data_IF_929700563134
#
_entry.id   IF_929700563134
#
_cell.length_a   1.000
_cell.length_b   1.000
_cell.length_c   1.000
_cell.angle_alpha   90.00
_cell.angle_beta   90.00
_cell.angle_gamma   90.00
#
_symmetry.space_group_name_H-M   'P 1'
#
loop_
_entity.id
_entity.type
_entity.pdbx_description
1 polymer ?
#
# COMPACT_ATOMS: atom_id res chain seq x y z
N UNK A 1 -13.53 37.58 -50.37
CA UNK A 1 -14.34 36.69 -49.39
C UNK A 1 -13.43 35.42 -49.56
N UNK A 2 -13.46 35.34 -48.33
CA UNK A 2 -12.65 33.89 -48.14
C UNK A 2 -11.22 32.88 -48.35
N UNK A 3 -10.56 33.40 -47.53
CA UNK A 3 -9.48 32.39 -47.01
C UNK A 3 -8.58 32.29 -45.40
N UNK A 4 -8.83 31.23 -44.87
CA UNK A 4 -8.56 31.10 -43.59
C UNK A 4 -7.34 31.04 -43.21
N UNK A 5 -6.67 31.82 -42.86
CA UNK A 5 -5.04 31.17 -42.42
C UNK A 5 -4.84 30.71 -40.84
N UNK A 6 -5.16 29.89 -40.09
CA UNK A 6 -5.28 29.43 -38.90
C UNK A 6 -5.52 28.01 -38.15
N UNK A 7 -3.72 27.67 -38.86
CA UNK A 7 -3.18 26.35 -37.58
C UNK A 7 -3.04 26.89 -36.65
N UNK A 8 -3.73 26.00 -36.14
CA UNK A 8 -3.49 26.04 -34.46
C UNK A 8 -2.49 25.48 -34.27
N UNK A 9 -1.48 26.08 -33.66
CA UNK A 9 -0.30 25.35 -32.63
C UNK A 9 -1.25 24.34 -31.75
N UNK A 10 -0.51 23.17 -31.69
CA UNK A 10 -0.82 22.24 -31.00
C UNK A 10 -0.81 22.66 -29.18
N UNK A 11 -1.49 22.71 -28.37
CA UNK A 11 -1.88 23.14 -27.01
C UNK A 11 -0.60 22.31 -25.97
N UNK A 12 0.41 22.93 -25.70
CA UNK A 12 1.80 22.96 -24.40
C UNK A 12 1.39 21.86 -23.44
N UNK A 13 -0.15 21.17 -23.39
CA UNK A 13 -0.82 20.41 -21.95
C UNK A 13 -0.61 18.94 -21.93
N UNK A 14 -0.43 18.68 -22.89
CA UNK A 14 0.38 16.64 -23.25
C UNK A 14 1.06 16.69 -22.96
N UNK A 15 2.06 15.46 -22.19
CA UNK A 15 3.35 14.81 -22.05
C UNK A 15 3.18 13.81 -23.46
N UNK A 16 4.76 14.66 -24.04
CA UNK A 16 4.87 13.81 -25.03
C UNK A 16 5.19 12.41 -24.42
N UNK A 17 4.78 11.02 -25.91
CA UNK A 17 4.57 9.82 -26.26
C UNK A 17 6.49 9.31 -25.98
N UNK A 18 6.77 8.67 -24.63
CA UNK A 18 7.76 8.15 -24.20
C UNK A 18 7.88 6.69 -25.13
N UNK A 19 9.34 6.82 -25.39
CA UNK A 19 9.87 5.62 -25.83
C UNK A 19 10.23 4.71 -24.89
N UNK A 20 9.44 3.43 -25.34
CA UNK A 20 9.82 2.28 -24.39
C UNK A 20 11.67 2.13 -24.31
N UNK A 21 11.83 2.00 -25.11
CA UNK A 21 13.51 1.66 -25.24
C UNK A 21 13.79 2.77 -24.42
N UNK A 22 13.70 4.06 -24.53
CA UNK A 22 14.10 4.99 -23.46
C UNK A 22 14.17 4.82 -21.76
N UNK A 23 12.60 4.14 -22.15
CA UNK A 23 12.81 3.48 -20.05
C UNK A 23 13.61 2.91 -19.76
N UNK A 24 13.91 1.64 -20.54
CA UNK A 24 14.92 0.40 -20.01
C UNK A 24 16.20 0.94 -20.03
N UNK A 25 16.74 1.64 -20.46
CA UNK A 25 18.02 2.27 -20.30
C UNK A 25 17.80 3.91 -19.70
N UNK A 26 16.92 4.39 -19.13
CA UNK A 26 16.68 4.90 -17.80
C UNK A 26 16.71 4.20 -16.37
N UNK A 27 15.99 2.64 -16.87
CA UNK A 27 16.39 1.68 -15.88
C UNK A 27 17.15 0.91 -15.54
N UNK A 28 18.25 1.06 -16.60
CA UNK A 28 19.46 0.08 -16.67
C UNK A 28 20.80 1.90 -16.01
N UNK A 29 20.54 3.01 -16.03
CA UNK A 29 21.09 4.11 -15.63
C UNK A 29 20.57 3.61 -13.99
N UNK A 30 19.39 3.84 -13.94
CA UNK A 30 18.76 3.95 -12.45
C UNK A 30 19.65 2.72 -11.61
N UNK A 31 19.70 1.52 -11.83
CA UNK A 31 20.51 0.49 -11.56
C UNK A 31 21.85 1.02 -11.37
N UNK A 32 22.49 1.53 -11.60
CA UNK A 32 23.74 2.46 -11.94
C UNK A 32 23.98 3.20 -10.78
N UNK A 33 23.23 4.12 -10.72
CA UNK A 33 23.11 5.07 -9.97
C UNK A 33 22.76 4.98 -8.34
N UNK A 34 21.77 4.00 -8.20
CA UNK A 34 21.60 3.40 -6.63
C UNK A 34 22.73 2.45 -6.13
N UNK A 35 23.62 2.03 -7.05
CA UNK A 35 25.22 1.22 -6.82
C UNK A 35 25.94 1.59 -6.23
N UNK A 36 25.75 2.93 -6.68
CA UNK A 36 26.54 4.32 -6.28
C UNK A 36 26.58 5.60 -5.57
N UNK A 37 25.28 4.99 -4.87
CA UNK A 37 24.73 5.67 -3.74
C UNK A 37 24.74 4.95 -2.09
N UNK A 38 25.33 3.78 -2.39
CA UNK A 38 25.97 2.38 -0.92
C UNK A 38 26.47 3.31 -0.05
N UNK A 39 27.79 3.94 -0.64
CA UNK A 39 28.95 4.45 0.49
C UNK A 39 28.27 5.51 1.52
N UNK A 40 26.93 5.78 1.92
CA UNK A 40 26.82 6.84 3.00
C UNK A 40 25.21 6.77 3.64
N UNK A 41 25.55 5.55 4.11
CA UNK A 41 24.79 5.18 5.40
C UNK A 41 24.44 3.75 5.80
N UNK A 42 24.52 3.26 7.45
CA UNK A 42 24.78 2.08 7.67
C UNK A 42 23.46 0.95 7.17
N UNK A 43 23.54 0.53 6.31
CA UNK A 43 22.34 0.34 5.28
C UNK A 43 22.44 -1.84 5.33
N UNK A 44 21.70 -1.98 6.18
CA UNK A 44 21.24 -3.67 5.58
C UNK A 44 19.89 -3.42 5.30
N UNK A 45 19.30 -3.78 4.58
CA UNK A 45 18.02 -3.69 4.28
C UNK A 45 17.36 -4.82 3.39
N UNK A 46 18.04 -6.12 2.86
CA UNK A 46 17.11 -7.30 2.25
C UNK A 46 17.53 -8.17 3.52
N UNK A 47 18.44 -8.51 4.34
CA UNK A 47 18.18 -9.48 5.50
C UNK A 47 17.64 -10.01 6.34
N UNK A 48 17.35 -8.66 7.12
CA UNK A 48 16.44 -8.13 8.12
C UNK A 48 14.48 -8.12 7.33
N UNK A 49 14.69 -7.64 6.25
CA UNK A 49 13.25 -7.88 5.57
C UNK A 49 12.56 -9.24 6.01
N UNK A 50 13.50 -9.71 5.03
CA UNK A 50 13.38 -11.51 4.95
C UNK A 50 13.23 -12.11 6.18
N UNK A 51 14.19 -11.83 7.28
CA UNK A 51 14.07 -12.32 8.57
C UNK A 51 12.54 -12.10 9.29
N UNK A 52 11.75 -10.86 8.80
CA UNK A 52 10.95 -10.40 9.59
C UNK A 52 9.54 -11.61 8.89
N UNK A 53 9.61 -11.55 7.52
CA UNK A 53 8.49 -12.46 6.66
C UNK A 53 8.97 -13.83 6.98
N UNK A 54 9.78 -13.96 7.38
CA UNK A 54 10.06 -15.82 8.02
C UNK A 54 9.15 -15.80 9.72
N UNK A 55 9.26 -14.53 10.28
CA UNK A 55 8.85 -14.34 11.86
C UNK A 55 7.24 -14.20 11.65
N UNK A 56 6.85 -13.31 10.76
CA UNK A 56 5.31 -13.57 10.42
C UNK A 56 4.96 -14.72 9.53
N UNK A 57 5.38 -15.60 9.04
CA UNK A 57 5.16 -16.72 8.37
C UNK A 57 4.93 -18.20 9.48
N UNK A 58 6.21 -17.47 10.37
CA UNK A 58 5.93 -18.66 11.79
C UNK A 58 4.62 -18.44 12.49
N UNK A 59 4.70 -16.68 12.62
CA UNK A 59 3.16 -16.43 13.37
C UNK A 59 2.02 -17.05 12.91
N UNK A 60 2.12 -16.94 11.36
CA UNK A 60 0.85 -17.31 10.94
C UNK A 60 0.79 -18.77 11.29
N UNK A 61 1.86 -19.57 11.19
CA UNK A 61 1.87 -21.08 10.76
C UNK A 61 1.15 -21.44 12.49
N UNK A 62 2.19 -20.49 13.60
CA UNK A 62 1.58 -20.92 14.78
C UNK A 62 -0.01 -20.97 15.32
N UNK A 63 -1.06 -19.77 14.52
CA UNK A 63 -2.41 -19.21 14.37
C UNK A 63 -3.08 -20.94 13.37
N UNK A 64 -2.67 -20.56 13.07
CA UNK A 64 -2.97 -22.14 12.25
C UNK A 64 -3.44 -23.29 12.64
N UNK A 65 -1.51 -23.74 13.29
CA UNK A 65 -1.65 -24.82 14.04
C UNK A 65 -2.91 -24.79 15.47
N UNK A 66 -3.08 -23.94 16.22
CA UNK A 66 -3.63 -23.24 17.12
C UNK A 66 -4.96 -23.37 17.13
N UNK A 67 -5.88 -23.01 15.90
CA UNK A 67 -6.95 -23.28 15.18
C UNK A 67 -7.44 -24.53 15.08
N UNK A 68 -6.00 -25.36 14.40
CA UNK A 68 -6.58 -26.44 13.80
C UNK A 68 -6.84 -27.27 14.79
N UNK A 69 -6.06 -26.75 16.55
CA UNK A 69 -6.44 -27.80 17.53
C UNK A 69 -7.75 -27.21 18.42
N UNK A 70 -8.02 -26.11 18.15
CA UNK A 70 -9.34 -25.93 18.26
C UNK A 70 -10.87 -26.37 17.38
N UNK A 71 -10.31 -26.63 15.93
CA UNK A 71 -11.24 -27.34 15.35
C UNK A 71 -11.33 -28.94 15.73
N UNK A 72 -9.92 -29.64 15.92
CA UNK A 72 -10.05 -30.72 16.46
C UNK A 72 -11.18 -31.05 17.61
N UNK A 73 -10.97 -30.18 18.41
CA UNK A 73 -11.46 -30.63 19.93
C UNK A 73 -13.37 -30.63 19.05
N UNK A 74 -13.35 -29.36 18.35
CA UNK A 74 -15.39 -29.40 18.03
C UNK A 74 -15.87 -30.55 16.94
N UNK A 75 -15.38 -31.32 16.59
CA UNK A 75 -15.65 -32.39 15.58
C UNK A 75 -16.23 -33.70 16.93
N UNK A 76 -15.13 -33.52 17.94
CA UNK A 76 -15.54 -34.43 19.16
C UNK A 76 -16.91 -33.74 20.14
N UNK A 77 -16.97 -32.77 20.07
CA UNK A 77 -17.96 -31.95 20.84
C UNK A 77 -19.33 -31.23 20.13
N UNK A 78 -20.02 -31.97 19.67
CA UNK A 78 -21.48 -31.61 19.31
C UNK A 78 -21.80 -30.52 17.93
N UNK A 79 -22.83 -30.76 16.97
CA UNK A 79 -23.82 -30.01 16.40
C UNK A 79 -24.75 -29.96 17.69
N UNK A 80 -24.51 -28.56 18.35
CA UNK A 80 -25.77 -28.06 18.80
C UNK A 80 -25.24 -27.85 20.33
N UNK A 81 -24.50 -27.56 21.30
CA UNK A 81 -23.83 -27.29 22.37
C UNK A 81 -23.64 -25.81 22.34
N UNK A 82 -24.54 -24.91 23.38
CA UNK A 82 -23.77 -23.53 23.39
C UNK A 82 -22.27 -23.13 23.18
N UNK A 83 -21.46 -24.47 24.25
CA UNK A 83 -19.85 -24.00 23.84
C UNK A 83 -19.31 -24.74 22.91
N UNK A 84 -20.07 -25.28 21.47
CA UNK A 84 -19.79 -25.45 19.86
C UNK A 84 -20.07 -23.53 19.42
N UNK A 85 -21.03 -22.88 20.44
CA UNK A 85 -21.28 -21.74 19.73
C UNK A 85 -19.87 -20.68 20.46
N UNK A 86 -19.78 -20.66 21.22
CA UNK A 86 -18.58 -20.30 21.68
C UNK A 86 -17.73 -19.90 21.16
N UNK A 87 -17.37 -21.37 20.41
CA UNK A 87 -15.72 -22.30 20.39
C UNK A 87 -15.93 -21.35 19.13
N UNK A 88 -16.67 -21.38 18.49
CA UNK A 88 -17.21 -20.33 16.55
C UNK A 88 -16.55 -18.78 16.80
N UNK A 89 -17.10 -18.41 17.70
CA UNK A 89 -17.00 -17.27 18.65
C UNK A 89 -15.45 -17.12 18.92
N UNK A 90 -15.00 -17.59 19.45
CA UNK A 90 -13.31 -17.72 19.99
C UNK A 90 -12.40 -18.06 18.66
N UNK A 91 -12.52 -18.69 17.49
CA UNK A 91 -12.21 -19.16 16.51
C UNK A 91 -11.72 -18.06 14.98
N UNK A 92 -12.92 -17.17 15.10
CA UNK A 92 -13.45 -16.08 14.78
C UNK A 92 -12.02 -15.07 14.70
N UNK A 93 -11.27 -14.75 16.14
CA UNK A 93 -10.51 -13.94 16.09
C UNK A 93 -9.18 -14.68 15.45
N UNK A 94 -8.69 -15.70 15.49
CA UNK A 94 -7.48 -16.26 14.94
C UNK A 94 -7.63 -16.46 13.63
N UNK A 95 -8.94 -16.27 13.20
CA UNK A 95 -8.97 -16.83 11.87
C UNK A 95 -8.91 -15.13 10.84
N UNK A 96 -9.45 -14.37 11.21
CA UNK A 96 -9.08 -12.85 10.47
C UNK A 96 -7.55 -11.91 11.08
N UNK A 97 -6.87 -12.79 12.19
CA UNK A 97 -5.57 -12.38 12.38
C UNK A 97 -4.61 -13.30 11.15
N UNK A 98 -5.00 -14.85 11.12
CA UNK A 98 -4.70 -15.50 10.11
C UNK A 98 -4.67 -14.63 8.72
N UNK A 99 -5.76 -14.55 8.42
CA UNK A 99 -6.26 -14.11 7.14
C UNK A 99 -5.32 -12.70 6.39
N UNK A 100 -5.58 -11.85 7.87
CA UNK A 100 -4.15 -10.54 8.09
C UNK A 100 -2.96 -10.76 7.55
N UNK A 101 -2.47 -11.64 7.94
CA UNK A 101 -0.83 -12.39 8.44
C UNK A 101 -0.80 -12.73 6.42
N UNK A 102 -1.64 -13.42 6.39
CA UNK A 102 -1.73 -13.85 4.71
C UNK A 102 -1.77 -12.98 3.41
N UNK A 103 -2.28 -12.00 3.72
CA UNK A 103 -2.86 -10.99 2.87
C UNK A 103 -1.15 -9.87 2.97
N UNK A 104 -0.20 -9.73 4.42
CA UNK A 104 0.86 -8.64 4.72
C UNK A 104 1.89 -9.96 3.93
N UNK A 105 2.05 -11.19 4.18
CA UNK A 105 3.26 -11.78 3.81
C UNK A 105 2.98 -11.96 2.00
N UNK A 106 2.50 -12.21 1.30
CA UNK A 106 1.63 -11.67 0.31
C UNK A 106 2.20 -10.86 -0.88
N UNK A 107 1.90 -9.70 0.13
CA UNK A 107 2.25 -8.00 -0.14
C UNK A 107 3.87 -7.74 -0.28
N UNK A 108 4.22 -8.30 0.59
CA UNK A 108 6.04 -8.63 0.87
C UNK A 108 6.28 -9.07 -0.02
N UNK A 109 6.13 -10.44 -0.13
CA UNK A 109 6.45 -11.16 -1.49
C UNK A 109 6.59 -10.44 -2.80
N UNK A 110 5.62 -10.30 -2.43
CA UNK A 110 5.08 -8.88 -4.25
C UNK A 110 5.75 -8.02 -4.68
N UNK A 111 6.73 -7.04 -3.12
CA UNK A 111 7.38 -6.63 -3.37
C UNK A 111 8.56 -6.45 -3.42
N UNK A 112 9.12 -7.44 -2.95
CA UNK A 112 10.36 -8.05 -2.99
C UNK A 112 10.53 -8.94 -4.14
N UNK A 113 9.96 -9.70 -4.94
CA UNK A 113 9.76 -10.46 -6.18
C UNK A 113 10.23 -9.12 -7.25
N UNK A 114 9.39 -7.98 -7.13
CA UNK A 114 9.38 -7.11 -7.92
C UNK A 114 10.60 -5.99 -7.93
N UNK A 115 11.23 -5.52 -6.58
CA UNK A 115 11.81 -4.68 -6.09
C UNK A 115 13.28 -4.39 -5.60
N UNK A 116 13.18 -6.46 -5.49
CA UNK A 116 14.50 -6.77 -4.37
C UNK A 116 15.82 -6.16 -4.82
N UNK A 117 16.00 -6.34 -6.54
CA UNK A 117 17.35 -5.55 -6.80
C UNK A 117 17.24 -4.40 -7.42
N UNK A 118 16.44 -3.16 -6.37
CA UNK A 118 16.49 -2.09 -5.86
C UNK A 118 16.59 -1.86 -4.85
N UNK A 119 17.39 -2.44 -3.98
CA UNK A 119 17.23 -2.82 -2.42
C UNK A 119 15.95 -2.48 -1.56
N UNK A 120 14.72 -2.70 -1.71
CA UNK A 120 13.54 -2.64 -0.78
C UNK A 120 13.66 -2.88 0.34
N UNK A 121 13.51 -2.17 1.07
CA UNK A 121 13.02 -3.01 2.72
C UNK A 121 11.56 -2.43 2.88
N UNK A 122 11.33 -4.02 3.27
CA UNK A 122 9.83 -3.99 4.06
C UNK A 122 9.83 -4.32 5.19
N UNK A 123 9.13 -3.31 6.06
CA UNK A 123 8.83 -3.60 7.27
C UNK A 123 7.24 -3.93 8.05
N UNK A 124 7.28 -4.74 8.22
CA UNK A 124 5.58 -4.96 8.45
C UNK A 124 5.34 -4.11 9.91
N UNK A 125 3.90 -4.35 10.16
CA UNK A 125 3.14 -4.26 11.43
C UNK A 125 4.18 -3.22 12.62
N UNK A 126 4.63 -2.32 12.04
CA UNK A 126 5.04 -1.26 12.57
C UNK A 126 4.25 -0.18 14.03
N UNK A 127 4.10 -0.26 15.24
CA UNK A 127 4.01 -0.07 15.94
C UNK A 127 3.74 1.47 16.26
N UNK A 128 2.13 2.04 16.39
CA UNK A 128 2.34 3.19 16.90
C UNK A 128 1.10 3.24 18.43
N UNK A 129 1.32 3.96 19.27
CA UNK A 129 1.09 3.84 20.55
C UNK A 129 -0.86 4.39 19.84
N UNK A 130 -1.46 3.47 20.83
CA UNK A 130 -3.13 3.81 20.72
C UNK A 130 -3.78 3.95 19.67
N UNK A 131 -2.80 3.59 18.42
CA UNK A 131 -3.76 3.13 17.26
C UNK A 131 -3.55 1.46 16.83
N UNK A 132 -3.95 1.15 15.43
CA UNK A 132 -3.27 -0.12 15.09
C UNK A 132 -2.21 0.17 14.49
N UNK A 133 -1.08 -0.88 14.83
CA UNK A 133 0.23 -0.98 13.46
C UNK A 133 -0.21 -0.73 11.85
N UNK A 134 0.61 0.12 11.70
CA UNK A 134 0.93 0.36 9.78
C UNK A 134 1.13 -0.79 9.63
N UNK A 135 0.35 -1.72 8.41
CA UNK A 135 1.12 -2.93 8.11
C UNK A 135 1.93 -3.23 7.13
N UNK A 136 2.55 -1.95 6.79
CA UNK A 136 3.79 -1.80 5.88
C UNK A 136 4.31 -0.57 5.43
N UNK A 137 6.12 -0.88 6.27
CA UNK A 137 6.34 0.26 5.76
C UNK A 137 7.16 0.11 4.58
N UNK A 138 7.08 0.52 3.48
CA UNK A 138 8.13 0.07 1.92
C UNK A 138 9.23 1.20 2.18
N UNK A 139 10.63 1.13 2.02
CA UNK A 139 11.61 2.09 1.83
C UNK A 139 12.55 1.40 0.25
N UNK A 140 13.08 2.55 0.08
CA UNK A 140 13.76 2.49 -1.32
C UNK A 140 15.17 3.01 -0.61
N UNK A 141 16.43 2.33 -1.38
CA UNK A 141 17.66 3.39 -1.21
C UNK A 141 17.48 5.11 -1.92
N UNK A 142 17.65 6.19 -0.83
CA UNK A 142 17.30 7.16 -1.14
C UNK A 142 16.57 8.03 -0.08
N UNK A 143 15.82 6.81 1.14
CA UNK A 143 15.52 7.52 2.38
C UNK A 143 14.05 8.10 2.12
N UNK A 144 13.37 7.51 0.93
CA UNK A 144 11.63 7.69 0.98
C UNK A 144 11.48 6.72 1.13
N UNK A 145 10.19 6.89 1.53
CA UNK A 145 9.25 5.40 1.94
C UNK A 145 8.03 5.49 1.41
N UNK A 146 6.92 4.73 1.53
CA UNK A 146 5.75 4.37 0.97
C UNK A 146 5.33 3.85 2.54
N UNK A 147 3.95 4.07 2.71
CA UNK A 147 2.76 3.45 4.14
C UNK A 147 1.86 2.44 3.28
N UNK A 148 1.56 1.19 3.63
CA UNK A 148 0.64 0.86 3.32
C UNK A 148 -0.65 0.26 4.09
N UNK A 149 -1.89 0.58 3.81
CA UNK A 149 -2.65 -0.25 4.98
C UNK A 149 -3.19 -1.47 4.05
N UNK A 150 -3.18 -2.67 4.33
CA UNK A 150 -4.04 -3.72 3.76
C UNK A 150 -5.54 -3.98 4.28
N UNK A 151 -6.31 -3.89 3.81
CA UNK A 151 -7.67 -4.37 3.94
C UNK A 151 -8.86 -4.88 2.71
N UNK A 152 -9.70 -5.39 3.66
CA UNK A 152 -10.51 -6.34 3.14
C UNK A 152 -11.92 -6.90 3.28
N UNK A 153 -12.61 -6.85 2.88
CA UNK A 153 -14.05 -6.47 3.01
C UNK A 153 -15.25 -7.79 2.58
N UNK A 154 -14.57 -8.23 2.10
CA UNK A 154 -14.88 -9.90 1.91
C UNK A 154 -15.61 -9.22 -0.41
N UNK A 155 -16.91 -9.93 -0.41
CA UNK A 155 -17.25 -9.39 -1.42
C UNK A 155 -18.08 -8.41 -1.33
N UNK A 156 -17.68 -7.21 -1.39
CA UNK A 156 -17.61 -5.71 -1.06
C UNK A 156 -17.33 -4.76 -2.15
N UNK A 157 -17.75 -3.88 -2.80
CA UNK A 157 -17.45 -2.70 -3.47
C UNK A 157 -17.16 -1.56 -2.50
N UNK A 158 -15.45 -0.96 -3.00
CA UNK A 158 -15.33 0.34 -2.30
C UNK A 158 -15.47 1.60 -2.79
N UNK A 159 -16.37 2.36 -2.29
CA UNK A 159 -16.98 3.53 -2.53
C UNK A 159 -16.51 5.01 -2.26
N UNK A 160 -16.03 6.00 -2.70
CA UNK A 160 -15.39 7.12 -2.62
C UNK A 160 -16.71 7.95 -2.48
N UNK A 161 -16.90 8.69 -0.97
CA UNK A 161 -18.38 9.31 -1.38
C UNK A 161 -17.30 11.24 -1.18
N UNK A 162 -18.14 11.82 -1.99
CA UNK A 162 -16.79 13.48 -2.09
C UNK A 162 -17.81 13.87 -1.35
N UNK A 163 -18.77 14.44 -1.01
CA UNK A 163 -19.66 15.33 -0.12
C UNK A 163 -19.64 14.84 1.18
N UNK A 164 -19.36 13.44 1.70
CA UNK A 164 -19.08 13.19 2.68
C UNK A 164 -17.72 13.02 3.31
N UNK A 165 -16.69 13.04 2.12
CA UNK A 165 -15.23 13.11 1.85
C UNK A 165 -15.03 11.62 3.07
N UNK A 166 -15.42 10.71 2.64
CA UNK A 166 -15.39 9.41 3.65
C UNK A 166 -15.65 7.61 2.47
N UNK A 167 -14.69 6.55 2.51
CA UNK A 167 -14.90 5.79 2.42
C UNK A 167 -15.84 5.09 2.55
N UNK A 168 -16.89 4.31 2.09
CA UNK A 168 -18.22 3.06 2.21
C UNK A 168 -17.87 1.96 1.35
N UNK A 169 -18.06 1.11 1.80
CA UNK A 169 -18.65 -0.05 1.91
C UNK A 169 -20.27 -0.55 0.91
N UNK A 170 -20.27 -1.28 -0.05
CA UNK A 170 -21.67 -1.87 -0.51
C UNK A 170 -21.27 -3.43 -0.50
N UNK A 171 -21.99 -4.04 0.01
CA UNK A 171 -22.01 -5.70 -0.32
C UNK A 171 -24.02 -6.02 -1.02
N UNK A 172 -23.54 -6.47 -2.58
CA UNK A 172 -24.68 -6.87 -3.20
C UNK A 172 -25.54 -5.50 -2.90
N UNK A 173 -27.26 -6.04 -3.05
CA UNK A 173 -28.29 -5.11 -3.31
C UNK A 173 -28.21 -4.61 -1.95
N UNK A 174 -27.71 -4.87 -0.98
CA UNK A 174 -27.57 -3.76 0.48
C UNK A 174 -27.30 -2.26 0.31
N UNK A 175 -27.35 -1.45 1.71
CA UNK A 175 -27.39 -0.15 1.40
C UNK A 175 -25.76 -0.13 1.56
N UNK A 176 -25.11 1.15 1.21
CA UNK A 176 -23.79 1.77 1.74
C UNK A 176 -23.91 1.71 3.22
N UNK A 177 -22.55 1.39 3.61
CA UNK A 177 -22.11 1.64 5.05
C UNK A 177 -20.79 2.29 4.95
N UNK A 178 -20.76 3.17 5.86
CA UNK A 178 -19.24 4.21 6.04
C UNK A 178 -18.37 3.31 6.16
N UNK A 179 -17.45 3.34 5.66
CA UNK A 179 -15.85 2.41 6.81
C UNK A 179 -15.48 3.37 7.35
N UNK A 180 -15.76 2.31 8.79
CA UNK A 180 -15.26 3.08 10.60
C UNK A 180 -14.35 1.64 10.95
N UNK A 181 -13.15 1.90 11.55
CA UNK A 181 -12.48 3.26 11.45
C UNK A 181 -11.96 3.62 9.78
N UNK A 182 -12.10 5.16 9.77
CA UNK A 182 -11.55 5.63 7.79
C UNK A 182 -9.88 5.21 7.92
N UNK A 183 -9.65 4.43 7.09
CA UNK A 183 -8.49 3.82 6.95
C UNK A 183 -7.21 4.86 6.12
N UNK A 184 -7.70 5.80 5.77
CA UNK A 184 -6.95 7.47 5.39
C UNK A 184 -6.59 8.32 6.28
N UNK A 185 -7.84 8.35 6.84
CA UNK A 185 -7.11 9.31 8.55
C UNK A 185 -6.46 8.50 9.46
N UNK A 186 -6.63 7.14 9.71
CA UNK A 186 -5.43 6.03 10.13
C UNK A 186 -4.31 6.27 10.02
N UNK A 187 -4.13 6.06 8.73
CA UNK A 187 -3.09 5.92 7.90
C UNK A 187 -1.90 7.26 7.97
N UNK A 188 -2.97 8.32 7.86
CA UNK A 188 -2.48 9.93 8.18
C UNK A 188 -1.60 10.13 9.82
N UNK A 189 -2.74 9.31 10.71
CA UNK A 189 -2.32 9.88 11.59
C UNK A 189 -1.21 9.10 12.40
N UNK A 190 -0.95 7.76 12.41
CA UNK A 190 0.28 6.88 12.07
C UNK A 190 1.35 7.84 11.31
N UNK A 191 1.39 8.03 10.15
CA UNK A 191 2.04 8.35 9.01
C UNK A 191 2.61 10.02 10.24
N UNK A 192 1.75 10.76 11.07
CA UNK A 192 2.32 11.56 11.51
C UNK A 192 2.87 11.61 12.96
N UNK A 193 2.43 10.21 13.82
CA UNK A 193 3.19 10.07 14.96
C UNK A 193 4.55 9.31 14.07
N UNK A 194 4.73 8.67 13.81
CA UNK A 194 6.09 8.11 12.98
C UNK A 194 7.08 9.35 13.03
N UNK A 195 6.35 10.49 12.22
CA UNK A 195 7.17 11.74 11.63
C UNK A 195 8.09 12.02 13.26
N UNK A 196 7.10 11.86 14.32
CA UNK A 196 7.78 13.04 15.38
C UNK A 196 8.29 11.68 16.12
N UNK A 197 7.91 10.59 16.24
CA UNK A 197 8.88 9.65 17.35
C UNK A 197 9.89 8.71 16.81
N UNK A 198 10.02 8.27 15.59
CA UNK A 198 10.44 7.48 14.68
C UNK A 198 11.62 7.79 14.10
N UNK A 199 12.35 8.79 14.49
CA UNK A 199 13.66 9.14 14.08
C UNK A 199 14.40 8.46 13.47
N UNK A 200 14.76 7.41 13.50
CA UNK A 200 15.71 6.14 12.93
C UNK A 200 15.25 5.45 12.05
N UNK A 201 13.40 5.35 11.92
CA UNK A 201 13.47 5.35 10.76
C UNK A 201 13.25 5.89 9.29
N UNK A 202 13.94 7.12 9.18
CA UNK A 202 14.37 8.11 8.30
C UNK A 202 15.84 8.77 8.81
N UNK A 203 16.12 9.40 7.57
CA UNK A 203 17.33 9.69 7.27
C UNK A 203 17.61 11.15 8.36
N UNK A 204 18.83 11.77 8.62
CA UNK A 204 18.99 12.94 9.37
C UNK A 204 18.25 13.78 9.05
N UNK A 205 17.85 14.68 7.40
CA UNK A 205 16.85 15.20 7.19
C UNK A 205 15.56 15.55 7.57
N UNK A 206 14.81 16.60 7.84
CA UNK A 206 13.44 16.71 7.99
C UNK A 206 12.31 16.73 7.00
N UNK A 207 12.98 16.83 5.89
CA UNK A 207 12.06 16.84 4.44
C UNK A 207 11.76 15.26 4.07
N UNK A 208 12.84 14.53 4.54
CA UNK A 208 13.02 13.16 4.24
C UNK A 208 11.80 12.02 4.97
N UNK A 209 11.30 12.48 5.80
CA UNK A 209 10.24 12.50 7.06
C UNK A 209 9.05 12.24 6.80
N UNK A 210 8.24 12.56 5.04
CA UNK A 210 6.94 12.53 4.96
C UNK A 210 7.15 11.36 4.24
N UNK A 211 6.18 10.58 4.11
CA UNK A 211 5.64 9.50 3.35
C UNK A 211 5.97 10.19 1.92
N UNK A 212 6.44 9.05 0.83
CA UNK A 212 5.98 9.46 -0.47
C UNK A 212 4.73 9.66 -0.68
N UNK A 213 3.84 8.47 -0.54
CA UNK A 213 2.48 8.38 -0.67
C UNK A 213 1.96 6.99 0.65
N UNK A 214 0.92 7.56 0.82
CA UNK A 214 0.09 6.84 1.98
C UNK A 214 -1.57 6.07 0.93
N UNK A 215 -0.97 4.63 1.03
CA UNK A 215 -1.45 3.98 0.12
C UNK A 215 -2.44 2.95 1.05
N UNK A 216 -4.18 2.82 0.45
CA UNK A 216 -4.92 2.00 0.85
C UNK A 216 -4.96 0.68 -0.12
N UNK A 217 -4.33 -0.71 0.19
CA UNK A 217 -4.61 -1.65 -0.75
C UNK A 217 -5.96 -2.30 -0.25
N UNK A 218 -6.54 -2.12 -0.90
CA UNK A 218 -8.21 -3.52 -1.34
C UNK A 218 -7.62 -4.61 -1.57
N UNK A 219 -7.64 -5.67 -1.02
CA UNK A 219 -7.39 -6.84 -0.82
C UNK A 219 -8.93 -8.17 -1.02
N UNK A 220 -8.22 -9.13 -1.83
CA UNK A 220 -9.24 -10.15 -2.07
C UNK A 220 -10.15 -9.82 -3.29
N UNK A 221 -11.51 -10.42 -2.44
CA UNK A 221 -13.06 -10.30 -4.08
C UNK A 221 -13.18 -8.79 -3.41
N UNK A 222 -12.56 -8.13 -2.83
CA UNK A 222 -13.20 -6.58 -2.40
C UNK A 222 -12.67 -5.53 -3.68
N UNK A 223 -13.63 -5.35 -4.09
CA UNK A 223 -13.49 -4.39 -5.15
C UNK A 223 -13.47 -2.54 -5.23
N UNK A 224 -12.85 -2.09 -5.96
CA UNK A 224 -12.90 -0.34 -5.95
C UNK A 224 -13.83 -0.13 -7.13
N UNK A 225 -15.13 0.84 -6.87
CA UNK A 225 -15.80 1.09 -7.50
C UNK A 225 -15.21 2.23 -8.37
N UNK A 226 -15.62 2.42 -9.67
CA UNK A 226 -15.43 3.50 -10.63
C UNK A 226 -15.84 4.73 -10.07
N UNK A 227 -14.73 5.89 -9.84
CA UNK A 227 -15.13 6.86 -9.28
C UNK A 227 -14.79 8.02 -10.84
N UNK A 228 -15.20 9.36 -10.75
CA UNK A 228 -15.09 10.37 -11.80
C UNK A 228 -13.50 10.38 -11.88
N UNK A 229 -13.49 10.68 -13.11
CA UNK A 229 -11.68 10.85 -13.54
C UNK A 229 -11.43 12.29 -12.65
N UNK A 230 -11.71 13.23 -12.06
CA UNK A 230 -10.74 14.09 -11.51
C UNK A 230 -10.61 13.36 -9.87
N UNK A 231 -10.74 12.42 -9.59
CA UNK A 231 -10.24 11.57 -8.65
C UNK A 231 -9.42 10.56 -8.41
N UNK A 232 -8.63 10.51 -10.28
CA UNK A 232 -7.65 9.55 -10.77
C UNK A 232 -6.75 10.98 -10.59
N UNK A 233 -5.71 10.31 -10.18
CA UNK A 233 -4.41 11.20 -10.50
C UNK A 233 -3.77 10.22 -11.68
N UNK A 234 -3.02 10.73 -12.73
CA UNK A 234 -1.98 9.85 -13.09
C UNK A 234 -0.46 10.10 -12.53
N UNK A 235 -0.54 8.52 -12.71
CA UNK A 235 1.45 8.60 -12.03
C UNK A 235 1.90 7.78 -12.91
N UNK A 236 2.65 8.11 -14.08
CA UNK A 236 3.42 7.74 -15.28
C UNK A 236 2.49 7.09 -16.55
N UNK A 237 2.35 6.69 -16.73
CA UNK A 237 0.91 5.50 -17.61
C UNK A 237 -0.22 5.77 -17.20
N UNK A 238 -0.19 4.99 -15.74
CA UNK A 238 -1.55 4.60 -15.15
C UNK A 238 -2.03 5.71 -14.22
N UNK A 239 -3.39 5.51 -13.74
CA UNK A 239 -4.32 5.90 -13.08
C UNK A 239 -4.92 5.34 -11.88
N UNK A 240 -4.36 6.39 -10.74
CA UNK A 240 -4.72 5.45 -9.70
C UNK A 240 -6.06 6.35 -8.41
N UNK A 241 -6.84 5.55 -7.82
CA UNK A 241 -7.68 6.58 -6.97
C UNK A 241 -7.18 7.51 -5.97
N UNK A 242 -6.93 8.50 -6.23
CA UNK A 242 -6.48 9.40 -5.77
C UNK A 242 -7.23 10.80 -4.49
N UNK A 243 -6.91 10.52 -3.30
CA UNK A 243 -8.11 11.52 -2.65
C UNK A 243 -7.16 12.49 -1.56
N UNK A 244 -7.89 13.60 -2.25
CA UNK A 244 -6.47 14.86 -1.19
C UNK A 244 -7.81 14.89 0.08
N UNK A 245 -6.44 15.08 1.14
CA UNK A 245 -6.74 15.26 2.68
C UNK A 245 -5.28 16.41 3.14
N UNK A 246 -6.36 16.40 4.38
CA UNK A 246 -5.40 17.90 5.25
C UNK A 246 -4.39 17.65 5.62
N UNK A 247 -3.78 16.18 5.49
CA UNK A 247 -2.87 15.63 6.30
C UNK A 247 -1.94 14.60 4.87
N UNK A 248 -2.23 15.52 4.25
CA UNK A 248 -1.61 14.96 2.73
C UNK A 248 -2.53 13.62 2.22
N UNK A 249 -2.51 13.74 0.38
CA UNK A 249 -3.20 12.78 -0.01
C UNK A 249 -2.83 11.51 0.50
N UNK A 250 -4.14 10.34 -0.25
CA UNK A 250 -3.96 9.28 0.12
C UNK A 250 -4.38 8.40 -1.29
N UNK A 251 -3.76 7.21 -1.51
CA UNK A 251 -4.13 6.62 -2.79
C UNK A 251 -4.71 5.03 -2.45
N UNK A 252 -5.89 4.70 -3.14
CA UNK A 252 -6.47 3.48 -2.67
C UNK A 252 -6.58 2.65 -4.20
N UNK A 253 -5.92 1.72 -3.95
CA UNK A 253 -5.64 0.23 -5.42
C UNK A 253 -6.44 -0.51 -5.17
N UNK A 254 -6.32 -1.12 -5.97
CA UNK A 254 -6.61 -3.03 -5.22
C UNK A 254 -5.08 -3.67 -5.59
N UNK A 255 -5.39 -4.75 -4.72
CA UNK A 255 -3.99 -5.53 -4.74
C UNK A 255 -2.96 -5.91 -5.77
N UNK A 256 -4.08 -6.01 -7.36
CA UNK A 256 -3.46 -6.20 -8.04
C UNK A 256 -2.55 -5.42 -8.76
N UNK A 257 -2.58 -4.14 -8.27
CA UNK A 257 -1.86 -2.02 -9.05
C UNK A 257 -0.81 -2.38 -8.16
N UNK A 258 -0.45 -3.33 -7.12
CA UNK A 258 0.86 -2.69 -6.23
C UNK A 258 1.96 -2.23 -6.74
N UNK A 259 2.34 -3.58 -7.75
CA UNK A 259 3.71 -3.42 -8.23
C UNK A 259 3.81 -2.02 -9.50
N UNK A 260 2.81 -1.84 -10.01
CA UNK A 260 2.79 -0.81 -11.21
C UNK A 260 2.61 0.28 -10.29
N UNK A 261 1.83 0.94 -9.58
CA UNK A 261 1.74 1.71 -8.28
C UNK A 261 2.86 1.98 -7.76
N UNK A 262 3.86 1.00 -7.39
CA UNK A 262 5.09 1.12 -6.88
C UNK A 262 6.23 1.79 -7.71
N UNK A 263 6.25 1.20 -8.99
CA UNK A 263 6.95 1.30 -10.38
C UNK A 263 6.81 2.47 -10.64
N UNK A 264 5.65 3.32 -11.14
CA UNK A 264 5.36 4.41 -11.53
C UNK A 264 5.39 5.48 -10.65
N UNK A 265 5.53 5.55 -9.36
CA UNK A 265 5.68 6.36 -8.13
C UNK A 265 7.52 6.66 -8.07
N UNK A 266 8.18 5.45 -8.35
CA UNK A 266 9.41 5.40 -8.05
C UNK A 266 10.07 6.20 -9.58
N UNK A 267 9.02 5.92 -10.62
CA UNK A 267 9.83 7.28 -11.76
C UNK A 267 9.34 8.18 -11.36
N UNK A 268 7.99 8.63 -11.35
CA UNK A 268 7.88 9.92 -11.19
C UNK A 268 8.59 10.99 -10.40
N UNK A 269 9.09 10.24 -9.10
CA UNK A 269 9.84 11.11 -8.29
C UNK A 269 11.28 10.99 -9.47
N UNK A 270 11.95 10.47 -9.95
CA UNK A 270 13.19 10.48 -10.21
C UNK A 270 13.35 11.71 -11.55
N UNK A 271 12.16 11.76 -11.97
CA UNK A 271 12.13 13.10 -12.75
C UNK A 271 12.05 14.26 -12.11
N UNK A 272 11.08 14.00 -11.44
CA UNK A 272 11.19 15.60 -10.34
C UNK A 272 12.46 15.69 -9.32
N UNK A 273 13.91 14.70 -9.19
CA UNK A 273 15.21 15.31 -9.13
C UNK A 273 15.78 15.72 -9.73
N UNK A 274 15.73 14.86 -11.30
CA UNK A 274 16.48 15.31 -11.93
C UNK A 274 15.84 17.04 -12.71
N UNK A 275 14.88 17.26 -12.60
CA UNK A 275 14.29 18.78 -13.07
C UNK A 275 14.65 19.63 -11.84
N UNK A 276 15.39 19.60 -10.90
CA UNK A 276 15.49 20.34 -9.61
C UNK A 276 17.07 20.68 -9.52
N UNK A 277 17.48 20.14 -10.09
CA UNK A 277 19.33 19.99 -10.50
C UNK A 277 20.05 20.89 -11.40
#
# INVERSE_FOLDING_TARGET
>A
MSSVSGLSKPSKDYPETIDPQAVLDELQFVHEQLADSEKASEYIAPVETRRKLQELEHERTSWEVAASVFGTAFIGSMALSIVGLLGLALAWKPLTRIQKLSRLIKLIETLLEAFEDLGVEALPLIRVPDLQPIDLFVRFPGKEFLLFAVRSFGESTIVYNESKQALYYKRGRKGSKRWEPDPMQELSDQAYWLRKNRRELFGSSKGVRKPMAKVVVIWGKTQLDQHRDHLYAKVGDQKFLFIPRERGACYVIHQSQVVEFTRAYLVERQSKLLVNN
#
